data_IF_695562831990
#
_entry.id   IF_695562831990
#
_cell.length_a   1.000
_cell.length_b   1.000
_cell.length_c   1.000
_cell.angle_alpha   90.00
_cell.angle_beta   90.00
_cell.angle_gamma   90.00
#
_symmetry.space_group_name_H-M   'P 1'
#
loop_
_entity.id
_entity.type
_entity.pdbx_description
1 polymer ?
#
# COMPACT_ATOMS: atom_id res chain seq x y z
N UNK A 1 17.16 -3.04 -3.55
CA UNK A 1 16.85 -1.69 -3.38
C UNK A 1 15.69 -1.72 -2.52
N UNK A 2 15.96 -0.40 -1.36
CA UNK A 2 14.73 0.00 -1.19
C UNK A 2 14.32 1.37 -1.48
N UNK A 3 13.20 1.16 -1.33
CA UNK A 3 12.12 2.67 -1.30
C UNK A 3 11.94 3.43 -0.49
N UNK A 4 12.04 4.71 -0.43
CA UNK A 4 11.10 5.65 0.47
C UNK A 4 9.53 5.81 0.26
N UNK A 5 8.68 5.97 1.08
CA UNK A 5 7.59 6.35 0.41
C UNK A 5 7.39 8.07 0.87
N UNK A 6 7.31 8.33 -0.11
CA UNK A 6 7.10 9.57 0.18
C UNK A 6 5.42 10.39 -0.44
N UNK A 7 4.54 9.75 -0.93
CA UNK A 7 3.53 9.89 -0.52
C UNK A 7 2.53 8.56 0.14
N UNK A 8 1.29 8.90 0.74
CA UNK A 8 0.70 7.32 1.08
C UNK A 8 0.12 6.71 0.24
N UNK A 9 0.27 5.72 0.09
CA UNK A 9 -0.96 4.68 -0.70
C UNK A 9 -1.08 3.37 -0.28
N UNK A 10 -2.19 2.76 -0.66
CA UNK A 10 -3.01 1.34 -0.52
C UNK A 10 -1.87 0.20 -1.57
N UNK A 11 -1.17 -0.46 -1.28
CA UNK A 11 -0.80 -1.76 -2.01
C UNK A 11 -2.02 -2.69 -2.26
N UNK A 12 -2.67 -2.95 -3.38
CA UNK A 12 -3.73 -3.51 -3.50
C UNK A 12 -3.60 -4.68 -4.11
N UNK A 13 -2.20 -4.91 -4.69
CA UNK A 13 -1.23 -6.05 -4.66
C UNK A 13 -0.81 -6.40 -3.67
N UNK A 14 -0.44 -6.58 -3.19
CA UNK A 14 -0.25 -7.41 -1.69
C UNK A 14 -1.61 -8.06 -0.75
N UNK A 15 -1.09 -9.10 -0.61
CA UNK A 15 -2.50 -9.68 -0.22
C UNK A 15 -2.74 -9.28 1.39
N UNK A 16 -1.97 -8.83 1.90
CA UNK A 16 -2.71 -8.51 3.18
C UNK A 16 -3.21 -6.92 3.22
N UNK A 17 -3.00 -6.02 1.85
CA UNK A 17 -3.21 -4.72 1.36
C UNK A 17 -2.95 -3.75 2.46
N UNK A 18 -1.75 -3.43 2.34
CA UNK A 18 -0.92 -2.64 3.27
C UNK A 18 -0.96 -1.64 2.92
N UNK A 19 -1.13 -1.07 4.12
CA UNK A 19 -1.27 0.98 3.50
C UNK A 19 -0.03 1.59 4.26
N UNK A 20 0.55 1.91 3.02
CA UNK A 20 2.08 2.74 3.14
C UNK A 20 1.60 3.90 3.38
N UNK A 21 2.13 4.95 4.44
CA UNK A 21 2.40 6.43 5.08
C UNK A 21 4.15 6.50 4.31
N UNK A 22 3.77 8.50 4.34
CA UNK A 22 5.22 9.00 4.17
C UNK A 22 5.79 8.75 5.22
N UNK A 23 7.05 8.41 4.49
CA UNK A 23 8.44 7.59 5.17
C UNK A 23 8.73 6.51 6.13
N UNK A 24 7.90 5.65 5.31
CA UNK A 24 7.68 4.15 5.23
C UNK A 24 9.02 3.55 4.22
N UNK A 25 9.33 2.37 4.64
CA UNK A 25 10.41 1.59 3.38
C UNK A 25 9.08 0.54 2.86
N UNK A 26 9.31 0.70 1.21
CA UNK A 26 9.00 0.01 0.63
C UNK A 26 9.85 -1.17 -0.23
N UNK A 27 9.98 -2.72 -0.47
CA UNK A 27 8.75 -3.38 -0.24
C UNK A 27 8.63 -3.83 0.94
N UNK A 28 7.82 -4.39 1.57
CA UNK A 28 7.37 -4.65 3.14
C UNK A 28 8.45 -5.90 3.43
N UNK A 29 9.03 -6.25 4.66
CA UNK A 29 9.76 -7.22 4.79
C UNK A 29 8.85 -8.81 4.38
N UNK A 30 9.71 -9.35 3.57
CA UNK A 30 8.72 -11.31 2.89
C UNK A 30 7.89 -10.99 1.99
N UNK A 31 7.63 -9.01 1.19
CA UNK A 31 6.76 -9.06 0.12
C UNK A 31 8.01 -9.05 -0.92
N UNK A 32 7.29 -9.61 -2.22
CA UNK A 32 8.93 -8.79 -3.34
C UNK A 32 7.40 -8.46 -4.45
N UNK A 33 7.26 -7.10 -4.51
CA UNK A 33 6.32 -6.80 -5.94
C UNK A 33 6.72 -7.00 -6.78
N UNK A 34 6.04 -6.43 -8.01
CA UNK A 34 6.56 -6.76 -9.14
C UNK A 34 7.37 -5.48 -10.03
N UNK A 35 8.19 -5.54 -10.45
CA UNK A 35 9.66 -4.70 -11.14
C UNK A 35 8.43 -3.47 -11.54
N UNK A 36 7.35 -3.99 -12.55
CA UNK A 36 6.16 -2.90 -13.38
C UNK A 36 5.57 -2.10 -12.41
N UNK A 37 5.62 -2.86 -10.80
CA UNK A 37 4.23 -2.07 -10.02
C UNK A 37 5.42 -1.02 -9.44
N UNK A 38 6.50 -1.70 -9.07
CA UNK A 38 7.62 -0.59 -7.72
C UNK A 38 7.49 0.74 -8.95
N UNK A 39 8.06 0.46 -10.41
CA UNK A 39 8.32 1.22 -11.08
C UNK A 39 7.22 1.81 -11.80
N UNK A 40 5.55 1.96 -11.45
CA UNK A 40 4.61 2.62 -11.37
C UNK A 40 5.02 3.66 -10.74
N UNK A 41 5.03 3.15 -9.53
CA UNK A 41 4.93 4.25 -8.18
C UNK A 41 6.49 4.99 -8.35
N UNK A 42 7.13 4.58 -8.92
CA UNK A 42 8.62 5.38 -9.04
C UNK A 42 8.47 6.73 -9.67
N UNK A 43 8.11 6.30 -11.05
CA UNK A 43 7.87 7.18 -12.41
C UNK A 43 6.59 8.12 -12.18
N UNK A 44 5.26 7.72 -11.44
CA UNK A 44 4.00 8.16 -11.71
C UNK A 44 3.20 7.43 -12.78
N UNK A 45 3.93 6.49 -13.61
CA UNK A 45 3.55 5.81 -14.73
C UNK A 45 1.92 4.59 -13.72
N UNK A 46 1.01 5.34 -12.87
CA UNK A 46 0.13 4.53 -12.59
C UNK A 46 -1.35 5.01 -12.52
N UNK A 47 -2.37 4.44 -12.08
CA UNK A 47 -3.31 4.55 -12.73
C UNK A 47 -3.39 6.45 -11.84
N UNK A 48 -2.82 6.68 -10.60
CA UNK A 48 -3.00 7.80 -9.96
C UNK A 48 -2.23 9.16 -10.64
N UNK A 49 -1.42 8.85 -11.85
CA UNK A 49 -0.60 9.66 -12.22
C UNK A 49 0.67 10.44 -11.59
N UNK A 50 0.76 9.81 -10.32
CA UNK A 50 1.48 10.17 -9.32
C UNK A 50 2.85 9.44 -8.61
N UNK A 51 3.74 9.72 -8.53
CA UNK A 51 5.01 9.73 -7.58
C UNK A 51 4.92 8.82 -6.26
N UNK A 52 4.99 7.87 -5.65
CA UNK A 52 4.58 7.46 -4.42
C UNK A 52 5.70 6.84 -3.85
N UNK A 53 7.14 6.80 -4.46
CA UNK A 53 7.99 6.17 -4.09
C UNK A 53 9.51 7.19 -4.33
N UNK A 54 10.55 7.12 -3.52
CA UNK A 54 11.98 7.40 -4.09
C UNK A 54 12.79 6.44 -3.65
N UNK A 55 14.00 6.70 -4.19
CA UNK A 55 15.28 5.84 -4.15
C UNK A 55 15.81 6.34 -2.58
N UNK A 56 16.00 5.18 -2.03
CA UNK A 56 16.97 5.59 -1.23
C UNK A 56 18.29 5.51 -0.96
N UNK A 57 18.55 5.53 -2.11
CA UNK A 57 20.11 5.51 -2.59
C UNK A 57 20.48 6.68 -3.66
N UNK A 58 20.51 7.45 -3.61
CA UNK A 58 22.38 8.39 -4.52
C UNK A 58 22.22 8.20 -5.57
N UNK A 59 21.15 7.27 -6.75
CA UNK A 59 21.17 7.88 -8.29
C UNK A 59 20.04 8.08 -8.77
N UNK A 60 19.28 8.91 -9.06
CA UNK A 60 18.36 9.09 -10.04
C UNK A 60 18.37 10.87 -10.01
N UNK A 61 18.71 11.27 -11.84
CA UNK A 61 19.24 12.93 -11.57
C UNK A 61 17.35 13.29 -11.39
N UNK A 62 17.35 14.66 -10.49
CA UNK A 62 16.36 15.26 -10.70
C UNK A 62 15.92 15.67 -11.66
N UNK A 63 14.48 14.93 -12.40
CA UNK A 63 13.53 15.31 -13.09
C UNK A 63 12.18 16.31 -12.64
N UNK A 64 12.17 17.70 -13.40
CA UNK A 64 11.41 18.42 -12.50
C UNK A 64 10.46 18.15 -12.32
N UNK A 65 9.66 17.99 -10.91
CA UNK A 65 8.43 17.74 -10.64
C UNK A 65 7.34 18.51 -11.13
N UNK A 66 6.18 18.52 -11.67
CA UNK A 66 5.00 18.96 -11.85
C UNK A 66 4.40 19.39 -10.59
N UNK A 67 5.10 20.22 -9.94
CA UNK A 67 4.22 20.83 -9.08
C UNK A 67 2.40 21.21 -9.74
N UNK A 68 1.71 20.01 -9.24
CA UNK A 68 -0.07 20.18 -9.66
C UNK A 68 -0.48 19.66 -8.28
N UNK A 69 -1.18 19.93 -7.73
CA UNK A 69 -2.54 20.06 -7.05
C UNK A 69 -2.66 19.02 -5.82
N UNK A 70 -2.48 19.15 -4.58
CA UNK A 70 -3.38 18.68 -3.45
C UNK A 70 -4.80 19.03 -4.04
N UNK A 71 -5.47 17.73 -4.30
CA UNK A 71 -6.94 17.56 -4.24
C UNK A 71 -7.21 17.06 -3.05
N UNK A 72 -7.06 18.17 -2.15
CA UNK A 72 -7.70 17.36 -0.92
C UNK A 72 -8.92 16.82 -1.03
N UNK A 73 -8.95 15.28 -0.98
CA UNK A 73 -9.88 13.88 -1.11
C UNK A 73 -9.89 13.61 0.57
N UNK A 74 -10.86 14.70 0.57
CA UNK A 74 -11.71 13.98 1.82
C UNK A 74 -12.53 13.09 1.35
N UNK A 75 -12.20 11.58 1.62
CA UNK A 75 -12.87 10.37 1.59
C UNK A 75 -12.71 9.76 2.60
N UNK A 76 -14.01 10.37 3.46
CA UNK A 76 -14.81 9.67 4.63
C UNK A 76 -13.93 7.88 4.74
N UNK A 77 -13.66 7.92 6.22
CA UNK A 77 -13.64 6.99 6.63
C UNK A 77 -15.01 6.73 6.30
N UNK A 78 -15.35 5.46 6.71
CA UNK A 78 -16.46 4.43 6.82
C UNK A 78 -15.60 3.19 7.37
N UNK A 79 -15.43 3.43 8.55
CA UNK A 79 -15.30 2.06 9.26
C UNK A 79 -16.40 2.46 9.99
N UNK A 80 -17.14 0.59 9.45
CA UNK A 80 -17.82 -0.60 10.05
C UNK A 80 -17.93 -1.93 9.36
N UNK A 81 -17.03 -2.75 9.73
CA UNK A 81 -17.54 -4.15 9.34
C UNK A 81 -16.16 -4.88 10.56
N UNK A 82 -17.13 -4.58 11.87
CA UNK A 82 -16.48 -5.33 12.93
C UNK A 82 -16.17 -6.41 12.89
N UNK A 83 -15.65 -7.64 13.05
CA UNK A 83 -15.44 -8.75 14.04
C UNK A 83 -16.77 -9.16 14.24
N UNK A 84 -17.36 -10.67 13.87
CA UNK A 84 -18.21 -11.29 14.52
C UNK A 84 -17.25 -12.84 13.84
N UNK A 85 -16.38 -13.38 14.83
CA UNK A 85 -16.68 -14.17 15.52
C UNK A 85 -16.28 -15.86 15.01
N UNK A 86 -15.07 -15.90 15.67
CA UNK A 86 -14.69 -17.41 16.46
C UNK A 86 -15.69 -17.90 16.84
N UNK A 87 -14.30 -19.32 16.02
CA UNK A 87 -14.55 -20.27 16.68
C UNK A 87 -15.79 -20.84 17.37
N UNK A 88 -16.16 -22.01 16.80
CA UNK A 88 -16.90 -22.98 17.77
C UNK A 88 -16.71 -24.43 17.13
N UNK A 89 -15.53 -24.90 17.34
CA UNK A 89 -15.59 -26.19 17.96
C UNK A 89 -16.18 -26.79 19.30
N UNK A 90 -16.27 -27.83 19.71
CA UNK A 90 -17.21 -28.82 19.16
C UNK A 90 -17.72 -29.57 20.28
N UNK A 91 -19.41 -29.84 20.01
CA UNK A 91 -20.33 -30.62 21.19
C UNK A 91 -20.79 -32.28 20.85
N UNK A 92 -20.26 -32.99 21.36
CA UNK A 92 -20.71 -34.30 22.12
C UNK A 92 -22.34 -34.59 21.78
N UNK A 93 -22.69 -35.74 20.69
CA UNK A 93 -23.63 -36.99 21.74
C UNK A 93 -24.92 -36.73 21.53
N UNK A 94 -25.91 -37.35 21.00
CA UNK A 94 -26.49 -38.93 21.57
C UNK A 94 -27.23 -39.17 20.37
N UNK A 95 -27.23 -40.62 20.64
CA UNK A 95 -28.04 -41.90 19.58
C UNK A 95 -29.20 -41.58 19.46
N UNK A 96 -29.52 -42.21 18.47
CA UNK A 96 -30.87 -42.77 18.01
C UNK A 96 -30.68 -43.97 16.95
#
# INVERSE_FOLDING_TARGET
MSYKVIRPFKDLSDPEKHDYAVGDIFPREGYEPTDSFTNGLLTGANTAGSIFLEVSGEDVPKKPAPEATEVKEETAVEQEETVEKAAEEPAKEVEE
#
